data_IF_058401111438
#
_entry.id   IF_058401111438
#
_cell.length_a   1.000
_cell.length_b   1.000
_cell.length_c   1.000
_cell.angle_alpha   90.00
_cell.angle_beta   90.00
_cell.angle_gamma   90.00
#
_symmetry.space_group_name_H-M   'P 1'
#
loop_
_entity.id
_entity.type
_entity.pdbx_description
1 polymer ?
#
# COMPACT_ATOMS: atom_id res chain seq x y z
N UNK A 1 -21.10 24.64 -19.52
CA UNK A 1 -21.73 25.93 -19.69
C UNK A 1 -22.43 26.69 -18.53
N UNK A 2 -22.03 27.97 -18.72
CA UNK A 2 -23.34 28.88 -17.78
C UNK A 2 -24.79 29.03 -18.18
N UNK A 3 -25.72 28.76 -17.39
CA UNK A 3 -27.09 28.57 -17.78
C UNK A 3 -27.65 29.89 -18.37
N UNK A 4 -26.51 31.07 -17.86
CA UNK A 4 -26.49 32.59 -18.30
C UNK A 4 -26.43 32.82 -20.05
N UNK A 5 -25.26 32.16 -20.24
CA UNK A 5 -25.20 31.63 -21.75
C UNK A 5 -26.28 31.01 -22.73
N UNK A 6 -26.28 29.92 -21.79
CA UNK A 6 -27.30 29.01 -22.57
C UNK A 6 -29.10 29.97 -22.87
N UNK A 7 -29.05 30.39 -21.98
CA UNK A 7 -30.77 31.43 -21.61
C UNK A 7 -30.14 32.77 -22.82
N UNK A 8 -28.64 33.05 -22.55
CA UNK A 8 -28.76 34.05 -23.84
C UNK A 8 -28.85 33.92 -25.51
N UNK A 9 -28.43 32.69 -25.65
CA UNK A 9 -28.33 31.80 -26.99
C UNK A 9 -29.77 31.62 -27.28
N UNK A 10 -30.23 30.92 -26.37
CA UNK A 10 -32.07 30.61 -26.76
C UNK A 10 -33.03 31.91 -26.69
N UNK A 11 -32.76 32.59 -26.59
CA UNK A 11 -33.28 33.92 -26.03
C UNK A 11 -32.93 34.94 -27.57
N UNK A 12 -31.68 34.68 -27.97
CA UNK A 12 -31.60 35.35 -29.42
C UNK A 12 -32.01 34.70 -30.04
N UNK A 13 -32.16 33.49 -30.31
CA UNK A 13 -32.33 32.49 -31.30
C UNK A 13 -34.83 32.91 -31.17
N UNK A 14 -35.21 33.23 -29.97
CA UNK A 14 -36.40 33.32 -30.01
C UNK A 14 -36.86 34.47 -30.82
N UNK A 15 -35.97 35.45 -30.36
CA UNK A 15 -36.31 36.89 -31.03
C UNK A 15 -36.50 36.78 -32.62
N UNK A 16 -35.14 35.97 -33.02
CA UNK A 16 -35.26 35.91 -34.48
C UNK A 16 -36.35 35.48 -34.80
N UNK A 17 -36.47 34.14 -34.45
CA UNK A 17 -37.82 32.99 -35.17
C UNK A 17 -39.14 34.04 -34.65
N UNK A 18 -39.21 34.87 -33.45
CA UNK A 18 -40.73 35.24 -33.32
C UNK A 18 -40.43 36.77 -33.87
N UNK A 19 -39.94 37.07 -35.06
CA UNK A 19 -40.07 38.29 -35.54
C UNK A 19 -39.97 39.56 -34.71
N UNK A 20 -39.72 39.81 -33.59
CA UNK A 20 -39.75 40.81 -32.71
C UNK A 20 -38.28 41.24 -32.33
N UNK A 21 -38.23 42.80 -32.22
CA UNK A 21 -37.02 43.16 -32.06
C UNK A 21 -36.48 42.83 -30.68
N UNK A 22 -37.00 43.14 -29.58
CA UNK A 22 -36.67 42.77 -28.59
C UNK A 22 -37.14 41.96 -27.21
N UNK A 23 -36.62 41.32 -26.61
CA UNK A 23 -36.86 40.38 -25.60
C UNK A 23 -37.83 40.77 -24.31
N UNK A 24 -38.47 42.05 -24.47
CA UNK A 24 -39.82 42.05 -23.77
C UNK A 24 -41.06 41.99 -24.89
N UNK A 25 -40.69 41.90 -25.96
CA UNK A 25 -42.00 41.77 -26.73
C UNK A 25 -42.25 40.36 -26.73
N UNK A 26 -41.56 39.49 -26.54
CA UNK A 26 -41.90 38.01 -26.36
C UNK A 26 -42.67 37.80 -25.62
N UNK A 27 -43.51 36.64 -26.10
CA UNK A 27 -44.29 36.16 -25.31
C UNK A 27 -43.59 36.09 -23.55
N UNK A 28 -44.44 36.25 -22.68
CA UNK A 28 -44.20 35.75 -20.95
C UNK A 28 -43.93 34.06 -21.06
N UNK A 29 -44.65 33.46 -21.78
CA UNK A 29 -44.66 31.94 -22.11
C UNK A 29 -43.77 31.30 -21.94
N UNK A 30 -42.97 32.04 -23.34
CA UNK A 30 -41.44 31.72 -24.32
C UNK A 30 -40.55 32.20 -23.24
N UNK A 31 -40.43 32.77 -22.62
CA UNK A 31 -39.37 33.62 -21.27
C UNK A 31 -39.67 32.56 -20.52
N UNK A 32 -40.39 32.06 -19.84
CA UNK A 32 -40.90 30.93 -18.96
C UNK A 32 -40.14 29.72 -19.39
N UNK A 33 -40.67 29.14 -20.39
CA UNK A 33 -39.96 27.81 -21.59
C UNK A 33 -38.71 27.95 -21.24
N UNK A 34 -37.72 29.26 -21.97
CA UNK A 34 -36.52 29.11 -22.31
C UNK A 34 -35.97 29.18 -20.71
N UNK A 35 -36.17 30.00 -19.87
CA UNK A 35 -35.77 29.95 -18.44
C UNK A 35 -35.53 28.02 -17.85
N UNK A 36 -36.45 27.44 -18.28
CA UNK A 36 -36.42 25.81 -17.18
C UNK A 36 -35.94 25.61 -18.30
N UNK A 37 -36.09 25.17 -19.26
CA UNK A 37 -35.12 24.54 -20.54
C UNK A 37 -33.70 24.89 -20.18
N UNK A 38 -33.03 26.24 -19.80
CA UNK A 38 -31.69 26.40 -20.23
C UNK A 38 -31.23 25.73 -18.57
N UNK A 39 -32.48 25.60 -17.80
CA UNK A 39 -31.94 24.92 -15.95
C UNK A 39 -31.74 23.68 -16.21
N UNK A 40 -32.70 23.00 -16.62
CA UNK A 40 -32.73 21.83 -17.53
C UNK A 40 -31.14 21.13 -18.49
N UNK A 41 -31.35 21.92 -19.08
CA UNK A 41 -29.89 21.79 -19.71
C UNK A 41 -28.63 21.76 -18.91
N UNK A 42 -28.74 23.11 -18.19
CA UNK A 42 -27.50 23.18 -16.87
C UNK A 42 -27.10 22.27 -16.63
N UNK A 43 -28.55 21.47 -15.64
CA UNK A 43 -28.06 20.39 -14.59
C UNK A 43 -27.83 19.51 -14.78
N UNK A 44 -28.38 19.14 -16.27
CA UNK A 44 -27.67 17.77 -17.01
C UNK A 44 -25.79 17.81 -17.53
N UNK A 45 -25.55 19.00 -17.95
CA UNK A 45 -24.19 19.28 -18.15
C UNK A 45 -23.82 18.72 -16.58
N UNK A 46 -24.08 19.50 -15.54
CA UNK A 46 -23.70 18.82 -14.70
C UNK A 46 -23.41 17.49 -14.06
N UNK A 47 -24.71 16.87 -14.37
CA UNK A 47 -24.67 15.61 -14.50
C UNK A 47 -23.68 14.76 -15.18
N UNK A 48 -23.51 15.53 -16.42
CA UNK A 48 -22.62 14.31 -17.45
C UNK A 48 -20.84 14.71 -17.21
N UNK A 49 -20.77 16.18 -16.01
CA UNK A 49 -19.71 16.31 -15.41
C UNK A 49 -19.37 15.34 -14.29
N UNK A 50 -20.17 15.18 -13.43
CA UNK A 50 -19.99 14.66 -12.57
C UNK A 50 -19.98 12.72 -12.69
N UNK A 51 -20.60 12.48 -13.57
CA UNK A 51 -20.35 11.27 -14.18
C UNK A 51 -19.05 10.80 -15.21
N UNK A 52 -19.02 11.95 -15.55
CA UNK A 52 -17.21 11.86 -15.91
C UNK A 52 -15.95 11.60 -15.09
N UNK A 53 -15.83 12.43 -13.76
CA UNK A 53 -15.28 12.70 -12.58
C UNK A 53 -15.25 10.93 -12.26
N UNK A 54 -16.18 10.48 -11.94
CA UNK A 54 -16.86 9.24 -11.52
C UNK A 54 -15.92 8.02 -12.11
N UNK A 55 -16.45 8.20 -13.68
CA UNK A 55 -15.30 7.09 -14.58
C UNK A 55 -14.01 7.30 -14.56
N UNK A 56 -13.81 8.53 -14.60
CA UNK A 56 -12.19 8.70 -13.97
C UNK A 56 -11.35 7.97 -12.71
N UNK A 57 -12.17 8.34 -11.85
CA UNK A 57 -11.96 7.55 -10.41
C UNK A 57 -12.26 5.86 -10.64
N UNK A 58 -13.13 5.48 -11.47
CA UNK A 58 -13.50 4.26 -11.95
C UNK A 58 -11.55 3.18 -12.83
N UNK A 59 -11.85 3.93 -13.75
CA UNK A 59 -10.36 3.76 -14.58
C UNK A 59 -8.99 3.53 -13.53
N UNK A 60 -9.27 5.34 -13.10
CA UNK A 60 -8.41 4.77 -12.17
C UNK A 60 -7.71 4.17 -11.13
N UNK A 61 -8.92 3.79 -10.53
CA UNK A 61 -9.13 2.33 -9.54
C UNK A 61 -8.60 1.03 -10.62
N UNK A 62 -9.30 0.88 -11.07
CA UNK A 62 -9.20 -0.42 -12.06
C UNK A 62 -8.06 -0.40 -12.15
N UNK A 63 -7.14 0.67 -13.27
CA UNK A 63 -5.75 0.49 -13.47
C UNK A 63 -4.45 0.49 -12.22
N UNK A 64 -5.08 0.75 -11.19
CA UNK A 64 -3.71 0.43 -9.75
C UNK A 64 -4.16 -0.07 -9.46
N UNK A 65 -2.88 -1.57 -9.51
CA UNK A 65 -3.02 -2.65 -8.82
C UNK A 65 -3.23 -2.87 -6.81
N UNK A 66 -4.35 -3.04 -7.04
CA UNK A 66 -4.75 -3.10 -5.35
C UNK A 66 -3.55 -3.59 -4.18
N UNK A 67 -2.39 -4.26 -4.88
CA UNK A 67 -1.30 -4.45 -4.08
C UNK A 67 -0.40 -3.22 -3.76
N UNK A 68 -0.39 -1.82 -4.62
CA UNK A 68 -0.46 -0.90 -3.96
C UNK A 68 -1.19 0.17 -2.68
N UNK A 69 -2.55 -0.16 -2.85
CA UNK A 69 -3.00 0.23 -1.90
C UNK A 69 -3.75 -0.37 -0.75
N UNK A 70 -3.01 -1.77 -0.66
CA UNK A 70 -3.77 -2.45 0.77
C UNK A 70 -2.55 -2.03 1.57
N UNK A 71 -2.86 -2.16 2.67
CA UNK A 71 -1.34 -2.06 3.98
C UNK A 71 -1.42 -3.64 4.08
N UNK A 72 0.29 -3.79 3.68
CA UNK A 72 1.14 -4.86 3.52
C UNK A 72 0.86 -5.12 5.11
N UNK A 73 1.19 -6.57 5.91
CA UNK A 73 0.80 -6.60 7.34
C UNK A 73 3.00 -6.89 7.27
N UNK A 74 3.09 -5.73 8.82
CA UNK A 74 4.54 -5.96 9.13
C UNK A 74 5.30 -7.20 8.94
N UNK A 75 6.02 -7.51 7.69
CA UNK A 75 6.75 -8.56 7.78
C UNK A 75 7.95 -8.13 8.47
N UNK A 76 8.80 -9.66 9.22
CA UNK A 76 10.22 -9.44 10.37
C UNK A 76 10.01 -10.95 9.96
N UNK A 77 11.84 -10.99 10.03
CA UNK A 77 12.44 -12.28 10.15
C UNK A 77 12.88 -12.42 11.71
N UNK A 78 12.32 -13.40 12.08
CA UNK A 78 12.91 -13.88 13.95
C UNK A 78 13.63 -15.06 13.89
N UNK A 79 14.51 -14.57 15.09
CA UNK A 79 15.79 -15.60 14.79
C UNK A 79 15.06 -16.40 16.63
N UNK A 80 15.17 -18.00 16.42
CA UNK A 80 14.77 -18.71 17.41
C UNK A 80 15.11 -19.49 17.77
N UNK A 81 15.32 -19.82 19.10
CA UNK A 81 16.26 -21.12 19.39
C UNK A 81 15.48 -21.77 20.34
N UNK A 82 14.82 -23.40 20.19
CA UNK A 82 14.22 -24.27 20.50
C UNK A 82 15.04 -24.71 21.66
N UNK A 83 14.06 -24.75 22.42
CA UNK A 83 15.05 -25.56 23.95
C UNK A 83 15.01 -27.51 23.55
N UNK A 84 14.34 -27.68 22.52
CA UNK A 84 14.32 -29.15 22.27
C UNK A 84 15.24 -29.21 21.44
N UNK A 85 15.88 -30.17 21.15
CA UNK A 85 16.69 -30.43 19.88
C UNK A 85 16.08 -29.68 18.19
N UNK A 86 15.09 -30.33 18.34
CA UNK A 86 13.95 -30.32 17.00
C UNK A 86 12.64 -29.73 17.60
N UNK A 87 11.53 -28.65 17.67
CA UNK A 87 10.60 -28.43 18.21
C UNK A 87 10.24 -27.93 16.54
N UNK A 88 8.42 -28.02 16.58
CA UNK A 88 7.13 -27.54 15.72
C UNK A 88 6.38 -26.57 16.00
N UNK A 89 7.07 -25.35 14.84
CA UNK A 89 5.54 -24.04 15.42
C UNK A 89 5.03 -23.69 14.62
N UNK A 90 3.68 -23.66 14.94
CA UNK A 90 2.23 -23.52 13.90
C UNK A 90 2.49 -22.26 14.08
N UNK A 91 0.88 -21.77 12.91
CA UNK A 91 0.53 -20.42 12.81
C UNK A 91 -0.06 -19.70 13.87
N UNK A 92 -0.92 -20.95 14.70
CA UNK A 92 -1.58 -20.58 16.16
C UNK A 92 -0.67 -20.07 17.12
N UNK A 93 0.58 -20.52 16.92
CA UNK A 93 1.79 -19.88 18.14
C UNK A 93 2.34 -18.25 18.07
N UNK A 94 1.46 -17.41 18.14
CA UNK A 94 1.68 -16.23 18.20
C UNK A 94 2.87 -15.32 19.20
N UNK A 95 3.48 -14.82 18.51
CA UNK A 95 5.02 -14.36 19.24
C UNK A 95 4.74 -12.80 19.61
N UNK A 96 5.13 -12.30 20.29
CA UNK A 96 4.59 -10.16 21.04
C UNK A 96 5.96 -10.18 21.04
N UNK A 97 6.16 -8.63 20.45
CA UNK A 97 7.32 -7.73 21.30
C UNK A 97 6.99 -6.47 21.82
N UNK A 98 7.19 -6.72 23.14
CA UNK A 98 7.69 -5.19 23.83
C UNK A 98 8.42 -4.08 23.28
N UNK A 99 9.21 -4.38 22.73
CA UNK A 99 10.42 -3.45 22.10
C UNK A 99 9.62 -2.41 21.26
N UNK A 100 9.42 -1.29 21.73
CA UNK A 100 9.41 -0.44 21.49
C UNK A 100 10.37 0.68 20.12
N UNK A 101 10.20 -0.19 18.59
CA UNK A 101 10.99 0.32 17.77
C UNK A 101 10.72 1.83 17.96
N UNK A 102 10.84 2.34 17.57
CA UNK A 102 10.76 4.47 17.48
C UNK A 102 10.05 4.95 16.74
N UNK A 103 9.32 3.55 15.62
CA UNK A 103 8.22 3.95 15.16
C UNK A 103 7.03 3.17 15.80
N UNK A 104 6.87 2.21 16.45
CA UNK A 104 5.96 1.55 17.19
C UNK A 104 5.43 2.67 18.81
N UNK A 105 6.48 3.68 18.84
CA UNK A 105 6.28 4.85 20.13
C UNK A 105 5.47 5.71 19.72
N UNK A 106 5.49 6.08 17.75
CA UNK A 106 5.41 7.07 17.66
C UNK A 106 3.75 6.86 17.16
N UNK A 107 3.09 5.70 17.22
CA UNK A 107 1.67 5.20 17.10
C UNK A 107 0.94 4.50 18.16
N UNK A 108 1.82 5.13 19.71
CA UNK A 108 1.13 4.34 20.79
C UNK A 108 0.78 2.99 20.95
N UNK A 109 1.80 1.98 20.27
CA UNK A 109 1.26 0.68 20.57
C UNK A 109 2.36 -0.16 21.49
N UNK A 110 2.01 -0.65 22.50
CA UNK A 110 2.08 -1.40 23.29
C UNK A 110 2.95 -2.63 23.32
N UNK A 111 2.59 -3.39 22.45
CA UNK A 111 3.08 -5.02 21.77
C UNK A 111 2.89 -4.52 20.46
N UNK A 112 3.37 -5.49 19.66
CA UNK A 112 3.19 -6.25 18.09
C UNK A 112 3.07 -7.53 18.71
N UNK A 113 1.97 -7.66 17.59
CA UNK A 113 1.96 -9.37 17.56
C UNK A 113 2.79 -9.78 16.43
N UNK A 114 3.09 -11.10 16.02
CA UNK A 114 3.18 -11.31 14.36
C UNK A 114 3.03 -13.00 14.54
N UNK A 115 2.39 -13.75 13.68
CA UNK A 115 2.26 -15.09 13.61
C UNK A 115 3.50 -15.23 12.44
N UNK A 116 3.47 -16.73 12.38
CA UNK A 116 4.60 -17.62 11.59
C UNK A 116 3.60 -17.50 10.01
N UNK A 117 4.19 -17.44 9.05
CA UNK A 117 3.56 -17.24 7.21
C UNK A 117 3.27 -18.89 7.32
N UNK A 118 3.82 -19.75 7.55
CA UNK A 118 3.60 -21.19 7.09
C UNK A 118 2.99 -21.84 8.53
N UNK A 119 2.02 -22.78 8.11
CA UNK A 119 1.14 -23.59 8.72
C UNK A 119 2.27 -24.65 9.67
N UNK A 120 3.32 -25.04 9.22
CA UNK A 120 4.04 -25.79 10.19
C UNK A 120 5.80 -25.06 9.80
N UNK A 121 6.39 -24.91 11.03
CA UNK A 121 7.93 -24.77 11.06
C UNK A 121 8.79 -25.72 11.95
N UNK A 122 9.17 -26.42 11.29
CA UNK A 122 10.14 -26.92 11.81
C UNK A 122 11.71 -26.78 12.22
N UNK A 123 11.43 -26.20 13.92
CA UNK A 123 12.91 -25.38 13.92
C UNK A 123 13.87 -26.67 14.69
N UNK A 124 15.33 -25.84 14.53
CA UNK A 124 16.38 -27.16 14.47
C UNK A 124 17.48 -26.08 15.83
N UNK A 125 17.89 -26.85 16.58
CA UNK A 125 18.56 -26.53 17.57
C UNK A 125 20.09 -26.08 16.49
N UNK A 126 20.19 -24.98 16.57
CA UNK A 126 21.46 -24.39 15.73
C UNK A 126 22.01 -22.90 15.84
N UNK A 127 23.20 -22.52 16.07
CA UNK A 127 23.94 -21.39 16.38
C UNK A 127 24.28 -20.52 15.29
N UNK A 128 23.48 -19.66 15.02
CA UNK A 128 24.65 -18.73 13.69
C UNK A 128 25.53 -17.63 14.49
N UNK A 129 26.82 -18.08 13.89
CA UNK A 129 27.81 -17.29 14.66
C UNK A 129 28.46 -16.60 13.70
N UNK A 130 28.04 -16.53 12.30
CA UNK A 130 29.00 -15.43 11.76
C UNK A 130 27.98 -14.89 11.01
N UNK A 131 27.52 -14.23 10.46
CA UNK A 131 26.91 -13.44 8.96
C UNK A 131 27.67 -12.23 8.37
N UNK A 132 27.67 -12.30 7.39
CA UNK A 132 28.42 -11.58 6.12
C UNK A 132 27.41 -11.29 5.58
N UNK A 133 26.93 -9.68 5.74
CA UNK A 133 26.30 -8.44 5.03
C UNK A 133 26.84 -7.63 3.86
N UNK A 134 26.84 -7.37 3.06
CA UNK A 134 28.03 -7.15 2.63
C UNK A 134 29.17 -6.56 2.54
N UNK A 135 30.15 -5.88 3.33
CA UNK A 135 31.29 -5.88 3.24
C UNK A 135 31.56 -6.01 4.88
N UNK A 136 30.84 -6.41 5.56
CA UNK A 136 30.49 -6.62 6.89
C UNK A 136 30.67 -7.93 7.73
N UNK A 137 31.39 -8.50 7.99
CA UNK A 137 31.23 -9.61 8.95
C UNK A 137 30.75 -9.83 10.10
N UNK A 138 29.69 -10.06 11.13
CA UNK A 138 29.72 -9.99 11.97
C UNK A 138 29.92 -11.18 12.81
N UNK A 139 29.86 -11.67 14.22
CA UNK A 139 29.79 -12.44 15.06
C UNK A 139 29.02 -12.26 15.78
N UNK A 140 28.00 -13.02 16.06
CA UNK A 140 27.35 -13.32 17.22
C UNK A 140 28.02 -13.76 18.18
N UNK A 141 27.75 -12.78 19.32
CA UNK A 141 28.05 -12.68 20.90
C UNK A 141 27.38 -13.53 21.52
N UNK A 142 27.76 -13.38 22.86
CA UNK A 142 26.78 -14.77 23.65
C UNK A 142 25.68 -14.46 24.15
N UNK A 143 25.81 -12.96 23.96
CA UNK A 143 24.65 -12.26 24.22
C UNK A 143 23.16 -11.86 23.03
N UNK A 144 23.98 -13.11 21.92
CA UNK A 144 23.03 -12.73 20.63
C UNK A 144 23.36 -11.24 19.98
N UNK A 145 24.43 -10.35 20.74
CA UNK A 145 24.16 -9.02 20.01
C UNK A 145 25.25 -9.37 19.33
N UNK A 146 25.50 -8.88 17.99
CA UNK A 146 26.24 -8.35 16.57
C UNK A 146 27.39 -7.77 16.91
N UNK A 147 28.83 -8.34 17.08
CA UNK A 147 29.72 -7.87 17.05
C UNK A 147 30.67 -7.87 15.64
N UNK A 148 30.57 -6.33 15.11
CA UNK A 148 31.35 -6.51 14.09
C UNK A 148 33.16 -6.89 13.67
N UNK A 149 33.38 -8.19 13.21
CA UNK A 149 34.94 -8.55 13.65
C UNK A 149 35.78 -7.89 12.24
N UNK A 150 35.19 -7.72 10.70
CA UNK A 150 35.93 -7.26 10.24
C UNK A 150 35.15 -6.67 9.31
N UNK A 151 36.10 -5.71 8.27
CA UNK A 151 35.18 -5.07 6.81
C UNK A 151 36.21 -5.61 5.60
N UNK A 152 35.73 -5.91 4.44
CA UNK A 152 36.46 -6.56 3.16
C UNK A 152 36.71 -5.43 2.55
N UNK A 153 38.18 -5.20 2.10
CA UNK A 153 38.44 -4.36 1.44
C UNK A 153 38.21 -4.16 -0.02
N UNK A 154 38.47 -5.39 -0.50
CA UNK A 154 37.81 -5.36 -1.98
C UNK A 154 36.05 -6.38 -1.71
N UNK A 155 35.26 -5.86 -2.52
CA UNK A 155 34.07 -6.47 -2.24
C UNK A 155 33.42 -6.77 -3.61
N UNK A 156 33.04 -7.91 -4.28
CA UNK A 156 32.11 -7.52 -5.60
C UNK A 156 30.87 -7.04 -5.72
N UNK A 157 30.12 -5.75 -5.60
CA UNK A 157 29.10 -5.38 -6.21
C UNK A 157 27.82 -6.11 -6.02
N UNK A 158 28.16 -7.21 -6.69
CA UNK A 158 26.75 -8.00 -7.15
C UNK A 158 26.54 -9.09 -6.03
N UNK A 159 27.01 -8.77 -4.64
CA UNK A 159 27.16 -9.62 -3.62
C UNK A 159 26.20 -8.59 -2.41
N UNK A 160 25.90 -7.24 -2.87
CA UNK A 160 25.17 -6.43 -2.40
C UNK A 160 23.52 -6.78 -2.01
N UNK A 161 23.23 -7.82 -2.79
CA UNK A 161 21.96 -8.22 -1.80
C UNK A 161 21.75 -9.47 -1.27
N UNK A 162 22.93 -10.40 -0.98
CA UNK A 162 22.99 -12.00 -0.63
C UNK A 162 23.28 -11.45 1.09
N UNK A 163 23.03 -12.17 1.85
CA UNK A 163 23.24 -12.63 3.68
C UNK A 163 24.22 -13.92 3.78
N UNK A 164 25.01 -14.10 3.90
CA UNK A 164 25.62 -15.35 3.98
C UNK A 164 25.96 -15.57 5.67
N UNK A 165 25.06 -16.75 5.66
CA UNK A 165 25.28 -16.99 7.46
C UNK A 165 25.79 -17.95 7.86
N UNK A 166 26.57 -18.53 8.79
CA UNK A 166 27.52 -19.40 8.82
C UNK A 166 26.76 -19.69 10.16
N UNK A 167 26.39 -20.99 10.02
CA UNK A 167 25.62 -21.91 10.81
C UNK A 167 26.42 -23.07 11.66
N UNK A 168 26.38 -23.13 13.18
CA UNK A 168 26.73 -24.18 13.82
C UNK A 168 25.56 -25.16 14.17
N UNK A 169 25.04 -26.39 13.34
CA UNK A 169 24.30 -27.36 13.67
C UNK A 169 24.61 -28.33 14.77
N UNK A 170 23.74 -28.63 16.01
CA UNK A 170 24.18 -30.01 16.70
C UNK A 170 24.10 -30.94 15.75
N UNK A 171 25.09 -31.84 16.38
CA UNK A 171 25.67 -33.07 15.00
C UNK A 171 24.88 -34.02 14.90
N UNK A 172 23.52 -34.42 16.09
CA UNK A 172 22.49 -34.98 16.01
C UNK A 172 21.76 -34.77 14.11
N UNK A 173 21.48 -33.83 13.45
CA UNK A 173 20.95 -33.50 12.20
C UNK A 173 21.64 -34.37 11.08
N UNK A 174 23.30 -35.07 11.40
CA UNK A 174 24.02 -35.48 10.13
C UNK A 174 23.58 -36.73 9.79
N UNK A 175 22.93 -37.40 10.51
CA UNK A 175 22.15 -39.06 10.37
C UNK A 175 20.68 -38.96 10.08
N UNK A 176 19.88 -38.12 9.40
CA UNK A 176 18.50 -37.97 8.82
C UNK A 176 18.65 -38.16 7.48
N UNK A 177 19.83 -38.50 6.23
CA UNK A 177 19.86 -38.09 5.10
C UNK A 177 20.13 -39.70 4.72
N UNK A 178 19.51 -40.94 4.87
CA UNK A 178 19.62 -42.13 4.14
C UNK A 178 18.35 -43.03 3.42
#
# INVERSE_FOLDING_TARGET
MSKARIKQIAMRNAIRIGGVTNVDQLDPIVKLFIEVLSTLMNDNENAIADIKERLLEQIAHSLTPDTLISTKPSHSIMKAMPVEPEMEIERRDIFYTDTVTNTARKYNLRYLNFAPVTERIKLVRGEIQHILCERNLYRTGLNKEKELVTRATSFYQDLNRTIWLGLNLDVSLNRSTG
#
